data_IF_866566769716
#
_entry.id   IF_866566769716
#
_cell.length_a   1.000
_cell.length_b   1.000
_cell.length_c   1.000
_cell.angle_alpha   90.00
_cell.angle_beta   90.00
_cell.angle_gamma   90.00
#
_symmetry.space_group_name_H-M   'P 1'
#
loop_
_entity.id
_entity.type
_entity.pdbx_description
1 polymer ?
#
# COMPACT_ATOMS: atom_id res chain seq x y z
N UNK A 1 -21.35 9.17 16.09
CA UNK A 1 -22.43 8.40 17.08
C UNK A 1 -21.83 8.06 18.17
N UNK A 2 -22.78 8.33 19.27
CA UNK A 2 -22.07 7.94 20.82
C UNK A 2 -23.24 6.83 21.26
N UNK A 3 -22.52 5.83 22.12
CA UNK A 3 -23.52 5.41 22.91
C UNK A 3 -23.81 5.88 23.70
N UNK A 4 -24.86 6.17 25.13
CA UNK A 4 -24.80 6.79 26.29
C UNK A 4 -25.85 6.12 26.43
N UNK A 5 -26.36 5.55 27.85
CA UNK A 5 -27.55 4.83 28.39
C UNK A 5 -28.23 4.02 27.28
N UNK A 6 -27.44 3.09 26.45
CA UNK A 6 -28.03 1.88 25.21
C UNK A 6 -29.07 2.90 24.29
N UNK A 7 -29.19 3.74 24.26
CA UNK A 7 -29.45 4.63 22.93
C UNK A 7 -28.62 5.17 22.38
N UNK A 8 -28.77 5.66 20.54
CA UNK A 8 -27.70 6.31 20.16
C UNK A 8 -28.26 7.46 19.61
N UNK A 9 -27.46 8.01 20.09
CA UNK A 9 -27.60 10.06 19.98
C UNK A 9 -26.33 10.40 18.48
N UNK A 10 -27.97 10.83 17.63
CA UNK A 10 -26.83 11.80 16.94
C UNK A 10 -26.42 12.94 17.37
N UNK A 11 -24.69 13.09 16.47
CA UNK A 11 -24.00 14.35 17.06
C UNK A 11 -24.86 15.01 16.38
N UNK A 12 -25.04 16.62 17.13
CA UNK A 12 -25.55 17.88 16.61
C UNK A 12 -25.12 18.10 15.25
N UNK A 13 -25.81 18.84 13.94
CA UNK A 13 -25.73 19.13 13.09
C UNK A 13 -24.00 20.27 13.39
N UNK A 14 -25.01 20.81 14.10
CA UNK A 14 -23.81 22.14 14.85
C UNK A 14 -22.45 21.82 15.22
N UNK A 15 -21.89 20.66 15.47
CA UNK A 15 -20.85 19.97 15.86
C UNK A 15 -20.26 19.76 14.94
N UNK A 16 -20.43 19.65 13.91
CA UNK A 16 -20.20 19.10 12.34
C UNK A 16 -19.86 20.13 11.62
N UNK A 17 -20.95 21.13 11.63
CA UNK A 17 -20.48 22.24 11.03
C UNK A 17 -19.57 23.46 11.80
N UNK A 18 -19.36 23.32 13.23
CA UNK A 18 -18.30 23.82 14.26
C UNK A 18 -16.35 22.67 13.41
N UNK A 19 -16.75 21.75 13.42
CA UNK A 19 -15.80 21.11 12.63
C UNK A 19 -14.85 21.63 11.41
N UNK A 20 -16.08 21.67 11.00
CA UNK A 20 -16.04 22.24 9.02
C UNK A 20 -15.44 23.25 9.39
N UNK A 21 -15.72 23.72 10.53
CA UNK A 21 -15.43 25.51 9.99
C UNK A 21 -13.83 25.61 11.13
N UNK A 22 -13.53 24.62 11.87
CA UNK A 22 -12.48 24.99 12.60
C UNK A 22 -11.39 24.57 11.20
N UNK A 23 -12.00 23.41 10.37
CA UNK A 23 -10.63 22.86 9.43
C UNK A 23 -10.37 23.79 8.45
N UNK A 24 -11.35 24.87 8.27
CA UNK A 24 -11.65 26.12 7.35
C UNK A 24 -10.74 27.33 7.81
N UNK A 25 -10.12 26.91 9.30
CA UNK A 25 -8.78 27.80 9.76
C UNK A 25 -7.34 27.52 9.42
N UNK A 26 -7.42 26.18 8.93
CA UNK A 26 -5.96 25.80 8.48
C UNK A 26 -5.49 26.61 7.20
N UNK A 27 -4.59 27.74 7.52
CA UNK A 27 -3.88 28.63 6.92
C UNK A 27 -2.59 27.92 6.03
N UNK A 28 -2.21 26.39 5.87
CA UNK A 28 -1.68 25.86 4.91
C UNK A 28 -2.43 24.88 3.77
N UNK A 29 -2.29 24.88 2.76
CA UNK A 29 -2.81 24.31 1.63
C UNK A 29 -2.28 23.54 1.62
N UNK A 30 -3.11 22.45 1.52
CA UNK A 30 -2.46 20.76 1.20
C UNK A 30 -2.75 20.61 -0.43
N UNK A 31 -1.45 19.73 -0.55
CA UNK A 31 -1.48 19.87 -2.25
C UNK A 31 -1.06 18.50 -2.61
N UNK A 32 -1.98 17.89 -3.37
CA UNK A 32 -1.19 16.17 -4.48
C UNK A 32 0.12 16.88 -5.58
N UNK A 33 0.97 16.66 -5.25
CA UNK A 33 2.31 16.82 -6.09
C UNK A 33 2.52 15.42 -7.12
N UNK A 34 2.27 14.35 -6.88
CA UNK A 34 2.86 13.42 -7.63
C UNK A 34 1.73 12.04 -7.26
N UNK A 35 1.62 10.86 -8.23
CA UNK A 35 0.52 9.86 -8.67
C UNK A 35 1.58 9.11 -8.41
N UNK A 36 1.43 7.68 -8.25
CA UNK A 36 2.34 6.38 -8.61
C UNK A 36 1.30 5.32 -8.44
N UNK A 37 0.80 4.69 -9.38
CA UNK A 37 0.02 3.34 -9.76
C UNK A 37 0.51 2.12 -9.71
N UNK A 38 -0.06 1.17 -9.26
CA UNK A 38 0.36 -0.39 -9.27
C UNK A 38 -0.76 -0.67 -9.18
N UNK A 39 -1.45 -1.37 -10.45
CA UNK A 39 -2.92 -2.07 -10.57
C UNK A 39 -3.04 -2.93 -11.33
N UNK A 40 -4.15 -3.94 -11.39
CA UNK A 40 -4.22 -5.03 -12.12
C UNK A 40 -4.46 -4.51 -13.65
N UNK A 41 -5.12 -2.87 -14.21
CA UNK A 41 -5.41 -2.43 -15.10
C UNK A 41 -4.65 -1.82 -15.59
N UNK A 42 -2.70 -1.71 -14.90
CA UNK A 42 -2.06 -0.85 -15.27
C UNK A 42 -1.31 -0.53 -14.22
N UNK A 43 -0.14 -0.28 -15.13
CA UNK A 43 1.29 0.15 -13.77
C UNK A 43 1.59 1.64 -14.52
N UNK A 44 1.41 2.77 -13.67
CA UNK A 44 1.74 4.12 -14.15
C UNK A 44 0.39 5.04 -13.96
N UNK A 45 0.17 6.11 -14.00
CA UNK A 45 -1.07 7.09 -13.95
C UNK A 45 -1.94 6.94 -14.80
N UNK A 46 -0.83 6.96 -16.08
CA UNK A 46 -1.25 7.36 -17.71
C UNK A 46 -2.21 6.29 -18.23
N UNK A 47 -1.59 4.24 -18.35
CA UNK A 47 -2.08 3.59 -18.23
C UNK A 47 -3.19 2.53 -17.53
N UNK A 48 -3.17 3.46 -16.08
CA UNK A 48 -4.30 2.73 -14.83
C UNK A 48 -5.82 3.93 -15.66
N UNK A 49 -5.58 4.89 -15.74
CA UNK A 49 -6.95 5.78 -16.53
C UNK A 49 -6.93 6.04 -17.56
N UNK A 50 -6.29 5.20 -17.96
CA UNK A 50 -6.60 5.05 -19.53
C UNK A 50 -7.47 3.81 -19.81
N UNK A 51 -7.04 2.56 -19.02
CA UNK A 51 -7.92 1.54 -18.91
C UNK A 51 -9.30 1.96 -17.95
N UNK A 52 -9.40 2.53 -16.80
CA UNK A 52 -10.82 3.31 -16.40
C UNK A 52 -11.37 4.09 -17.15
N UNK A 53 -11.23 4.44 -18.14
CA UNK A 53 -12.25 5.35 -19.51
C UNK A 53 -12.62 4.29 -20.22
N UNK A 54 -12.00 3.31 -20.34
CA UNK A 54 -12.49 2.07 -21.35
C UNK A 54 -13.23 1.38 -20.81
N UNK A 55 -13.43 1.12 -19.74
CA UNK A 55 -14.04 0.29 -18.72
C UNK A 55 -13.24 -0.92 -18.56
N UNK A 56 -12.10 -1.23 -18.74
CA UNK A 56 -11.47 -2.42 -18.72
C UNK A 56 -11.59 -2.77 -17.51
N UNK A 57 -11.94 -4.05 -16.99
CA UNK A 57 -11.51 -4.85 -16.13
C UNK A 57 -10.47 -5.26 -15.76
N UNK A 58 -9.67 -5.16 -14.73
CA UNK A 58 -8.25 -5.84 -14.08
C UNK A 58 -9.04 -7.14 -13.43
N UNK A 59 -9.84 -7.72 -13.14
CA UNK A 59 -10.36 -8.88 -12.66
C UNK A 59 -10.35 -10.11 -13.76
N UNK A 60 -9.46 -10.85 -13.54
CA UNK A 60 -9.60 -12.13 -14.11
C UNK A 60 -9.81 -13.54 -13.50
N UNK A 61 -9.71 -15.02 -14.11
CA UNK A 61 -8.97 -15.83 -13.67
C UNK A 61 -7.91 -15.93 -12.55
N UNK A 62 -7.84 -16.72 -11.84
CA UNK A 62 -6.74 -16.87 -10.74
C UNK A 62 -5.52 -17.37 -11.85
N UNK A 63 -4.26 -16.68 -11.01
CA UNK A 63 -3.16 -17.39 -12.10
C UNK A 63 -1.85 -17.89 -11.07
N UNK A 64 -1.78 -17.16 -9.98
CA UNK A 64 -0.94 -17.72 -8.97
C UNK A 64 -0.92 -18.40 -7.86
N UNK A 65 -1.80 -19.76 -8.27
CA UNK A 65 -2.31 -21.14 -7.53
C UNK A 65 -3.73 -21.64 -8.44
N UNK A 66 -3.39 -23.05 -8.70
CA UNK A 66 -4.94 -23.68 -8.68
C UNK A 66 -6.18 -23.22 -7.78
N UNK A 67 -7.19 -22.58 -8.64
CA UNK A 67 -7.89 -22.23 -8.01
C UNK A 67 -9.08 -23.23 -8.10
N UNK A 68 -9.93 -24.33 -8.90
CA UNK A 68 -10.43 -25.14 -9.08
C UNK A 68 -11.49 -25.62 -8.44
N UNK A 69 -10.81 -26.05 -7.06
CA UNK A 69 -11.76 -26.53 -5.73
C UNK A 69 -12.15 -24.88 -4.85
N UNK A 70 -12.04 -23.66 -5.22
CA UNK A 70 -12.41 -22.89 -4.49
C UNK A 70 -13.57 -22.39 -5.51
N UNK A 71 -14.58 -21.32 -4.21
CA UNK A 71 -15.57 -20.85 -4.93
C UNK A 71 -15.57 -19.75 -5.61
N UNK A 72 -14.72 -18.90 -4.98
CA UNK A 72 -13.93 -17.83 -5.83
C UNK A 72 -12.95 -18.15 -7.11
N UNK A 73 -12.88 -17.92 -8.13
CA UNK A 73 -11.63 -18.09 -9.35
C UNK A 73 -11.21 -17.29 -9.82
N UNK A 74 -11.90 -16.13 -9.16
CA UNK A 74 -11.47 -14.51 -9.62
C UNK A 74 -10.69 -13.99 -9.03
N UNK A 75 -9.88 -13.08 -9.47
CA UNK A 75 -9.06 -12.02 -8.65
C UNK A 75 -8.94 -11.02 -9.59
N UNK A 76 -8.33 -9.73 -8.46
CA UNK A 76 -7.36 -8.64 -9.67
C UNK A 76 -5.94 -8.90 -9.26
N UNK A 77 -5.23 -9.68 -10.00
CA UNK A 77 -3.83 -9.93 -10.50
C UNK A 77 -2.63 -8.64 -11.49
N UNK A 78 -1.59 -8.03 -10.38
CA UNK A 78 -0.98 -7.39 -11.12
C UNK A 78 -0.21 -7.95 -11.77
N UNK A 79 -0.17 -7.63 -13.00
CA UNK A 79 0.45 -7.97 -14.45
C UNK A 79 1.95 -7.51 -15.11
N UNK A 80 2.33 -8.20 -15.83
CA UNK A 80 3.86 -7.42 -16.33
C UNK A 80 4.33 -6.38 -15.24
N UNK A 81 4.91 -7.10 -13.72
CA UNK A 81 5.41 -6.20 -12.95
C UNK A 81 6.87 -7.13 -12.48
N UNK A 82 7.95 -6.07 -13.29
CA UNK A 82 9.10 -6.51 -12.92
C UNK A 82 9.80 -4.94 -12.00
N UNK A 83 10.13 -5.80 -10.64
CA UNK A 83 10.89 -4.85 -9.62
C UNK A 83 12.26 -3.61 -9.96
N UNK A 84 12.48 -4.54 -11.58
CA UNK A 84 13.97 -4.33 -11.64
C UNK A 84 13.30 -2.90 -12.49
N UNK A 85 12.43 -2.58 -13.16
CA UNK A 85 11.73 -1.42 -14.13
C UNK A 85 11.68 -0.26 -12.79
N UNK A 86 12.03 -0.42 -11.13
CA UNK A 86 11.27 0.33 -10.20
C UNK A 86 12.67 0.58 -9.38
N UNK A 87 14.06 0.21 -9.87
CA UNK A 87 15.19 0.50 -9.42
C UNK A 87 15.28 -0.79 -8.02
N UNK A 88 14.73 -1.71 -7.97
CA UNK A 88 14.73 -2.80 -6.69
C UNK A 88 14.88 -3.93 -7.35
N UNK A 89 16.66 -3.94 -7.24
CA UNK A 89 17.81 -4.97 -7.25
C UNK A 89 17.02 -6.80 -7.05
N UNK A 90 17.55 -7.66 -7.91
CA UNK A 90 16.81 -8.91 -7.40
C UNK A 90 17.28 -9.56 -6.13
N UNK A 91 18.29 -8.75 -5.56
CA UNK A 91 19.00 -8.97 -4.00
C UNK A 91 18.04 -8.34 -3.31
N UNK A 92 17.56 -7.28 -3.55
CA UNK A 92 16.66 -6.51 -2.50
C UNK A 92 14.83 -6.74 -2.30
N UNK A 93 14.79 -7.24 -3.93
CA UNK A 93 13.14 -8.05 -3.98
C UNK A 93 13.28 -9.05 -3.49
N UNK A 94 14.44 -10.03 -2.89
CA UNK A 94 13.97 -11.15 -2.16
C UNK A 94 14.35 -10.97 -0.79
N UNK A 95 13.94 -9.79 -0.50
CA UNK A 95 13.91 -9.38 1.06
C UNK A 95 12.72 -8.89 1.43
N UNK A 96 11.54 -8.15 0.22
CA UNK A 96 10.71 -7.73 0.15
C UNK A 96 9.40 -8.77 0.21
N UNK A 97 8.36 -8.74 0.55
CA UNK A 97 7.12 -9.15 0.35
C UNK A 97 6.36 -8.65 -1.12
N UNK A 98 6.09 -9.42 -2.01
CA UNK A 98 4.98 -8.45 -3.21
C UNK A 98 4.55 -7.26 -2.94
N UNK A 99 3.64 -6.93 -2.13
CA UNK A 99 3.23 -6.14 -1.37
C UNK A 99 4.25 -5.15 -1.04
N UNK A 100 4.76 -5.39 -0.48
CA UNK A 100 6.37 -4.10 -0.20
C UNK A 100 6.94 -3.65 -1.68
N UNK A 101 7.12 -4.57 -2.42
CA UNK A 101 7.47 -4.40 -4.04
C UNK A 101 7.01 -3.12 -4.60
N UNK A 102 5.49 -3.32 -4.78
CA UNK A 102 4.32 -2.70 -5.09
C UNK A 102 4.41 -0.88 -4.63
N UNK A 103 4.48 -1.22 -3.19
CA UNK A 103 4.67 -0.51 -1.95
C UNK A 103 5.96 0.84 -2.78
N UNK A 104 7.15 -0.01 -2.73
CA UNK A 104 8.43 1.06 -3.38
C UNK A 104 8.05 1.29 -4.51
N UNK A 105 7.75 0.49 -5.82
CA UNK A 105 7.72 0.69 -7.18
C UNK A 105 6.70 1.88 -6.80
N UNK A 106 5.49 2.32 -6.74
CA UNK A 106 4.52 3.10 -6.47
C UNK A 106 5.07 4.44 -6.11
N UNK A 107 5.40 4.46 -4.70
CA UNK A 107 6.66 5.48 -4.23
C UNK A 107 7.42 6.23 -5.25
N UNK A 108 7.87 5.10 -5.90
CA UNK A 108 9.02 5.77 -6.96
C UNK A 108 8.24 6.31 -8.26
N UNK A 109 7.47 5.54 -8.92
CA UNK A 109 6.22 6.70 -9.61
C UNK A 109 5.80 7.98 -9.14
N UNK A 110 5.43 7.87 -7.94
CA UNK A 110 4.38 9.52 -7.28
C UNK A 110 5.83 9.98 -7.36
N UNK A 111 6.97 10.06 -6.87
CA UNK A 111 8.05 10.84 -6.79
C UNK A 111 8.63 11.44 -7.72
N UNK A 112 8.75 10.44 -8.83
CA UNK A 112 8.97 10.92 -10.49
C UNK A 112 8.06 11.58 -10.67
N UNK A 113 6.66 11.55 -10.68
CA UNK A 113 5.36 12.24 -10.96
C UNK A 113 5.35 13.92 -10.59
N UNK A 114 5.56 13.76 -9.07
CA UNK A 114 6.23 15.26 -8.39
C UNK A 114 6.92 15.75 -8.64
N UNK A 115 8.26 15.34 -9.49
CA UNK A 115 9.74 16.19 -9.95
C UNK A 115 10.45 16.48 -8.75
N UNK A 116 9.44 15.89 -7.33
CA UNK A 116 11.07 16.59 -6.05
C UNK A 116 12.46 16.03 -6.47
N UNK A 117 13.59 16.98 -6.54
CA UNK A 117 14.42 16.93 -6.17
C UNK A 117 15.00 16.43 -4.36
N UNK A 118 15.14 14.79 -4.30
CA UNK A 118 15.41 14.46 -2.80
C UNK A 118 16.35 14.79 -2.14
N UNK A 119 17.89 15.38 -3.32
CA UNK A 119 18.52 15.94 -2.25
C UNK A 119 18.60 17.20 -2.12
N UNK A 120 17.89 17.88 -2.14
CA UNK A 120 17.31 19.43 -2.78
C UNK A 120 16.21 19.42 -1.33
N UNK A 121 15.91 18.27 -0.70
CA UNK A 121 14.70 18.27 0.42
C UNK A 121 15.45 18.02 1.91
N UNK A 122 14.81 18.63 2.72
CA UNK A 122 15.22 18.04 4.43
C UNK A 122 14.34 16.78 4.58
N UNK A 123 15.53 15.85 4.35
CA UNK A 123 14.62 13.97 4.48
C UNK A 123 14.03 13.87 5.91
N UNK A 124 14.41 14.58 6.93
CA UNK A 124 13.67 14.31 8.45
C UNK A 124 12.33 15.25 8.36
N UNK A 125 12.23 15.75 7.49
CA UNK A 125 10.61 16.05 7.44
C UNK A 125 9.60 15.19 6.46
N UNK A 126 10.23 14.45 5.76
CA UNK A 126 9.52 13.51 4.68
C UNK A 126 9.16 12.62 5.27
N UNK A 127 7.93 12.60 5.09
CA UNK A 127 7.42 10.80 6.37
C UNK A 127 6.57 9.96 5.12
N UNK A 128 6.52 8.76 5.51
CA UNK A 128 5.95 7.53 4.62
C UNK A 128 4.77 7.23 5.89
N UNK A 129 3.27 7.48 4.92
CA UNK A 129 2.48 6.75 5.46
C UNK A 129 1.28 5.72 4.44
N UNK A 130 1.70 4.41 4.77
CA UNK A 130 1.26 3.58 4.08
C UNK A 130 0.20 2.38 4.54
N UNK A 131 -0.83 2.22 3.86
CA UNK A 131 -2.01 1.54 4.81
C UNK A 131 -2.51 0.17 4.04
N UNK A 132 -1.89 -0.85 4.83
CA UNK A 132 -2.57 -2.54 4.39
C UNK A 132 -3.56 -2.48 5.36
N UNK A 133 -4.11 -3.94 4.24
CA UNK A 133 -4.82 -4.85 5.18
C UNK A 133 -4.19 -6.43 6.04
N UNK A 134 -3.13 -6.42 5.62
CA UNK A 134 -2.65 -8.12 6.23
C UNK A 134 -1.47 -7.60 6.02
N UNK A 135 -0.61 -7.26 5.58
CA UNK A 135 0.84 -7.47 4.56
C UNK A 135 1.46 -8.27 4.30
N UNK A 136 2.35 -8.71 4.37
CA UNK A 136 2.92 -10.66 3.60
C UNK A 136 2.55 -11.66 3.45
N UNK A 137 1.48 -11.59 3.24
CA UNK A 137 0.44 -13.07 3.01
C UNK A 137 1.29 -14.15 1.61
N UNK A 138 1.97 -13.51 0.63
CA UNK A 138 2.44 -14.68 0.35
C UNK A 138 3.74 -15.20 0.77
N UNK A 139 4.64 -14.19 1.45
CA UNK A 139 5.88 -14.24 2.58
C UNK A 139 4.91 -15.45 3.55
N UNK A 140 4.20 -15.47 4.57
CA UNK A 140 3.26 -16.02 5.28
C UNK A 140 3.01 -17.41 4.70
N UNK A 141 2.25 -17.44 3.33
CA UNK A 141 1.99 -19.14 2.81
C UNK A 141 3.22 -19.64 2.39
N UNK A 142 4.40 -18.98 1.91
CA UNK A 142 5.68 -19.81 1.88
C UNK A 142 6.47 -20.22 2.80
N UNK A 143 6.18 -19.79 4.14
CA UNK A 143 6.72 -19.64 4.93
C UNK A 143 6.31 -21.26 5.81
N UNK A 144 4.62 -21.79 5.40
CA UNK A 144 4.04 -22.75 6.12
C UNK A 144 4.19 -24.06 5.05
N UNK A 145 4.43 -23.37 3.90
CA UNK A 145 4.56 -24.57 2.64
C UNK A 145 5.90 -25.19 2.85
N UNK A 146 7.26 -24.16 3.18
CA UNK A 146 8.46 -24.46 3.80
C UNK A 146 8.72 -25.50 4.72
N UNK A 147 7.85 -24.59 5.79
CA UNK A 147 7.79 -25.52 7.23
C UNK A 147 7.30 -26.80 7.24
N UNK A 148 6.21 -26.95 6.71
CA UNK A 148 5.32 -28.32 6.86
C UNK A 148 6.23 -29.47 5.93
N UNK A 149 6.60 -29.17 4.72
CA UNK A 149 7.50 -29.80 3.47
C UNK A 149 8.91 -30.16 3.92
N UNK A 150 9.68 -29.48 4.52
CA UNK A 150 11.51 -29.35 4.86
C UNK A 150 11.69 -29.05 6.02
N UNK A 151 10.59 -28.91 7.39
CA UNK A 151 10.95 -28.99 8.84
C UNK A 151 11.34 -27.37 8.86
N UNK A 152 12.04 -27.11 10.27
CA UNK A 152 12.32 -25.95 10.42
C UNK A 152 13.25 -25.27 10.23
N UNK A 153 14.41 -26.40 9.93
CA UNK A 153 15.47 -25.70 9.76
C UNK A 153 15.70 -25.19 7.80
N UNK A 154 14.85 -25.31 7.68
CA UNK A 154 14.37 -24.40 6.71
C UNK A 154 13.48 -23.22 6.17
N UNK A 155 13.20 -22.94 7.42
CA UNK A 155 12.37 -21.41 7.94
C UNK A 155 13.87 -20.21 7.40
N UNK A 156 13.40 -19.27 6.52
CA UNK A 156 14.10 -17.79 5.86
C UNK A 156 13.95 -17.14 7.86
N UNK A 157 15.28 -16.59 8.27
CA UNK A 157 15.18 -15.96 9.24
C UNK A 157 14.54 -14.17 8.99
N UNK A 158 14.52 -14.10 7.19
CA UNK A 158 14.23 -12.59 6.68
C UNK A 158 11.98 -12.57 6.89
N UNK A 159 11.50 -13.83 7.13
CA UNK A 159 10.45 -14.00 6.93
C UNK A 159 9.41 -12.97 7.79
N UNK A 160 9.96 -12.74 9.50
CA UNK A 160 9.54 -11.79 10.02
C UNK A 160 9.58 -10.06 9.60
N UNK A 161 10.62 -9.87 9.37
CA UNK A 161 10.54 -8.15 8.48
C UNK A 161 9.97 -8.15 7.18
N UNK A 162 9.95 -9.32 6.35
CA UNK A 162 9.39 -9.39 5.47
C UNK A 162 7.23 -9.62 5.58
N UNK A 163 7.48 -10.13 6.53
CA UNK A 163 5.63 -10.37 6.46
C UNK A 163 4.97 -9.22 7.16
N UNK A 164 5.46 -8.12 8.28
CA UNK A 164 4.61 -7.74 9.47
C UNK A 164 4.69 -6.07 8.10
N UNK A 165 3.33 -5.75 8.93
CA UNK A 165 2.68 -4.69 8.22
C UNK A 165 3.03 -3.68 7.99
N UNK A 166 4.09 -3.03 9.08
CA UNK A 166 5.27 -1.62 8.48
C UNK A 166 6.11 -1.75 7.62
N UNK A 167 6.31 -2.74 7.51
CA UNK A 167 7.33 -2.99 7.05
C UNK A 167 7.39 -1.95 5.41
N UNK A 168 6.14 -2.76 4.86
CA UNK A 168 5.77 -1.31 3.89
C UNK A 168 6.90 0.27 3.44
N UNK A 169 5.99 0.82 4.36
CA UNK A 169 6.48 1.48 5.38
C UNK A 169 7.98 1.91 5.36
N UNK A 170 8.78 1.27 6.20
CA UNK A 170 9.51 1.09 6.07
C UNK A 170 10.41 0.95 5.12
N UNK A 171 10.70 0.05 3.98
CA UNK A 171 11.31 -0.25 2.92
C UNK A 171 11.15 1.00 1.91
N UNK A 172 10.29 1.62 2.08
CA UNK A 172 10.06 2.69 1.07
C UNK A 172 10.84 4.11 1.76
N UNK A 173 10.91 4.00 3.41
CA UNK A 173 11.51 5.16 4.13
C UNK A 173 13.15 4.82 3.49
N UNK A 174 13.33 3.20 3.80
CA UNK A 174 15.00 3.26 3.74
C UNK A 174 15.11 2.76 2.03
N UNK A 175 14.50 2.74 0.94
CA UNK A 175 14.61 3.00 -0.32
C UNK A 175 14.82 4.47 -0.85
N UNK A 176 14.33 5.10 -0.32
CA UNK A 176 14.57 6.84 -0.82
C UNK A 176 15.02 7.48 0.35
N UNK A 177 15.60 6.75 1.67
CA UNK A 177 16.77 7.81 2.29
C UNK A 177 15.52 8.35 2.89
N UNK A 178 14.17 8.35 3.19
CA UNK A 178 13.15 9.11 4.26
C UNK A 178 13.58 9.20 5.44
N UNK A 179 13.43 10.19 6.68
CA UNK A 179 13.94 10.25 7.54
C UNK A 179 12.63 11.01 8.34
N UNK A 180 11.35 11.09 7.68
CA UNK A 180 10.50 11.92 8.90
C UNK A 180 9.45 10.86 9.01
N UNK A 181 8.82 11.25 9.64
CA UNK A 181 7.55 10.22 10.44
C UNK A 181 7.03 9.43 9.67
N UNK A 182 7.03 7.61 10.09
CA UNK A 182 7.17 6.71 9.71
C UNK A 182 5.65 6.33 10.15
N UNK A 183 4.09 6.42 9.29
CA UNK A 183 3.28 5.66 10.22
C UNK A 183 2.32 4.47 9.23
N UNK A 184 2.05 3.60 9.90
CA UNK A 184 1.55 2.25 9.34
C UNK A 184 -0.26 2.66 9.70
N UNK A 185 -1.11 2.74 8.76
CA UNK A 185 -2.77 2.26 8.99
C UNK A 185 -2.82 0.88 8.85
N UNK A 186 -3.36 0.13 9.86
CA UNK A 186 -4.04 -1.23 9.19
C UNK A 186 -5.64 -0.82 8.71
N UNK A 187 -5.95 -0.94 7.90
CA UNK A 187 -7.40 -1.12 7.44
C UNK A 187 -8.13 -2.28 7.60
N UNK A 188 -8.90 -2.53 8.77
CA UNK A 188 -9.84 -3.96 8.96
C UNK A 188 -10.53 -3.90 7.72
N UNK A 189 -10.75 -5.57 7.56
CA UNK A 189 -11.79 -5.67 6.41
C UNK A 189 -12.99 -5.10 6.43
N UNK A 190 -13.19 -4.46 7.28
CA UNK A 190 -14.76 -3.71 7.49
C UNK A 190 -15.70 -3.07 6.35
N UNK A 191 -14.83 -2.46 5.23
CA UNK A 191 -15.28 -1.84 3.85
C UNK A 191 -14.61 -2.60 2.79
N UNK A 192 -15.18 -3.81 2.12
CA UNK A 192 -14.44 -4.26 0.96
C UNK A 192 -13.67 -3.20 -0.09
N UNK A 193 -12.46 -3.72 -0.37
CA UNK A 193 -12.01 -2.77 -1.45
C UNK A 193 -11.33 -1.11 -0.86
N UNK A 194 -10.14 -1.43 -0.57
CA UNK A 194 -9.28 -0.50 -0.64
C UNK A 194 -7.81 -0.57 -1.31
N UNK A 195 -7.48 -0.63 -2.26
CA UNK A 195 -6.15 -0.78 -2.96
C UNK A 195 -5.47 -0.18 -1.69
N UNK A 196 -4.14 -0.29 -1.48
CA UNK A 196 -2.78 0.41 -0.75
C UNK A 196 -2.91 1.63 -2.01
N UNK A 197 -3.46 2.46 -0.70
CA UNK A 197 -2.67 3.89 -1.14
C UNK A 197 -1.47 4.41 -0.62
N UNK A 198 -0.54 4.29 -1.38
CA UNK A 198 0.91 5.31 -0.90
C UNK A 198 1.14 6.99 -0.80
N UNK A 199 0.89 7.50 0.59
CA UNK A 199 0.69 8.89 0.56
C UNK A 199 1.82 9.56 1.36
N UNK A 200 3.12 10.18 0.32
CA UNK A 200 3.80 11.03 0.99
C UNK A 200 3.63 12.30 1.32
N UNK A 201 3.90 12.62 2.73
CA UNK A 201 3.28 13.99 3.57
C UNK A 201 5.13 14.54 3.20
N UNK A 202 5.42 15.63 2.91
CA UNK A 202 6.23 16.64 3.33
C UNK A 202 5.75 17.96 3.85
#
# INVERSE_FOLDING_TARGET
MQISNGKWKRFPIDTCVTFYNEVKTLEKRVVITGLGVISPVGIGKDAFWKALLNGESGIGPITHFDAAEYTTRIAGEVKDFDPADFGIDRKEARHMDPSTQYSVAAAKLALDDSKINLDEEDRDRIGTIIGTGIGGMETLHNLYKGLFSKGPSRVNPFVVPKMIVNMASGQVSIFFGLQGRLRQRRYGLRNGYRTPSVTLTA
#
